data_IF_202610940046
#
_entry.id   IF_202610940046
#
_cell.length_a   1.000
_cell.length_b   1.000
_cell.length_c   1.000
_cell.angle_alpha   90.00
_cell.angle_beta   90.00
_cell.angle_gamma   90.00
#
_symmetry.space_group_name_H-M   'P 1'
#
loop_
_entity.id
_entity.type
_entity.pdbx_description
1 polymer ?
#
# COMPACT_ATOMS: atom_id res chain seq x y z
N UNK A 1 -13.28 -40.90 -32.92
CA UNK A 1 -14.63 -40.45 -34.33
C UNK A 1 -16.06 -40.40 -33.00
N UNK A 2 -15.82 -38.52 -32.96
CA UNK A 2 -17.07 -37.87 -33.17
C UNK A 2 -18.32 -38.19 -32.29
N UNK A 3 -19.08 -37.01 -32.22
CA UNK A 3 -19.39 -35.88 -33.14
C UNK A 3 -19.88 -34.40 -31.70
N UNK A 4 -19.54 -33.37 -32.69
CA UNK A 4 -20.07 -32.51 -32.10
C UNK A 4 -21.60 -32.30 -32.67
N UNK A 5 -22.66 -31.44 -31.64
CA UNK A 5 -24.03 -31.31 -31.81
C UNK A 5 -23.71 -29.29 -31.96
N UNK A 6 -24.02 -28.67 -32.64
CA UNK A 6 -23.84 -27.01 -33.09
C UNK A 6 -25.23 -27.22 -33.81
N UNK A 7 -25.79 -26.58 -33.01
CA UNK A 7 -27.55 -25.92 -34.07
C UNK A 7 -28.04 -25.11 -32.92
N UNK A 8 -28.62 -23.87 -33.04
CA UNK A 8 -29.20 -23.30 -34.26
C UNK A 8 -29.41 -21.81 -33.83
N UNK A 9 -29.07 -20.47 -34.38
CA UNK A 9 -29.92 -19.87 -35.71
C UNK A 9 -29.40 -18.56 -36.30
N UNK A 10 -28.97 -18.41 -37.41
CA UNK A 10 -29.18 -17.13 -38.19
C UNK A 10 -30.67 -16.33 -37.78
N UNK A 11 -30.39 -15.27 -37.88
CA UNK A 11 -30.54 -14.05 -38.28
C UNK A 11 -30.51 -12.75 -38.65
N UNK A 12 -29.58 -12.54 -39.69
CA UNK A 12 -29.58 -11.11 -40.06
C UNK A 12 -30.96 -9.93 -40.44
N UNK A 13 -30.77 -9.07 -40.48
CA UNK A 13 -31.05 -8.14 -41.25
C UNK A 13 -30.59 -6.21 -41.18
N UNK A 14 -30.60 -6.19 -42.40
CA UNK A 14 -29.78 -5.08 -42.38
C UNK A 14 -30.73 -4.22 -43.32
N UNK A 15 -30.45 -2.24 -43.06
CA UNK A 15 -30.87 -1.76 -43.98
C UNK A 15 -31.48 -0.30 -43.23
N UNK A 16 -31.98 1.32 -43.21
CA UNK A 16 -30.59 1.69 -44.05
C UNK A 16 -30.74 3.38 -43.51
N UNK A 17 -29.51 3.75 -43.46
CA UNK A 17 -28.85 5.01 -44.57
C UNK A 17 -30.03 6.43 -44.24
N UNK A 18 -29.30 7.24 -44.66
CA UNK A 18 -29.15 8.18 -44.73
C UNK A 18 -30.21 9.32 -43.99
N UNK A 19 -29.66 10.70 -43.42
CA UNK A 19 -30.00 12.04 -43.87
C UNK A 19 -29.06 12.66 -43.10
N UNK A 20 -28.21 13.69 -44.19
CA UNK A 20 -27.65 15.22 -44.31
C UNK A 20 -27.91 15.69 -42.74
N UNK A 21 -26.65 16.90 -42.80
CA UNK A 21 -26.76 17.81 -41.54
C UNK A 21 -27.24 19.07 -41.41
N UNK A 22 -27.87 19.77 -40.26
CA UNK A 22 -26.47 20.87 -40.74
C UNK A 22 -25.23 20.90 -39.25
N UNK A 23 -24.33 21.36 -39.22
CA UNK A 23 -24.10 22.16 -38.49
C UNK A 23 -24.99 23.22 -37.16
N UNK A 24 -24.95 22.60 -36.24
CA UNK A 24 -25.61 23.60 -35.06
C UNK A 24 -24.29 24.02 -34.21
N UNK A 25 -24.11 25.45 -34.57
CA UNK A 25 -23.26 26.29 -33.08
C UNK A 25 -23.07 25.54 -31.77
N UNK A 26 -21.97 25.73 -31.54
CA UNK A 26 -21.64 25.47 -29.77
C UNK A 26 -22.45 26.65 -29.78
N UNK A 27 -23.43 26.40 -28.37
CA UNK A 27 -23.54 27.67 -27.42
C UNK A 27 -22.36 27.80 -26.84
N UNK A 28 -21.88 28.51 -26.94
CA UNK A 28 -21.18 29.46 -26.31
C UNK A 28 -22.08 30.18 -25.35
N UNK A 29 -22.55 29.37 -24.47
CA UNK A 29 -22.84 30.19 -22.97
C UNK A 29 -21.75 30.56 -22.05
N UNK A 30 -21.22 31.67 -22.99
CA UNK A 30 -20.50 32.64 -21.83
C UNK A 30 -21.56 33.50 -21.17
N UNK A 31 -22.67 33.38 -20.47
CA UNK A 31 -23.35 33.76 -19.40
C UNK A 31 -22.39 34.06 -18.26
N UNK A 32 -22.39 35.27 -17.52
CA UNK A 32 -21.22 35.35 -16.36
C UNK A 32 -22.12 34.60 -15.04
N UNK A 33 -21.38 33.88 -14.50
CA UNK A 33 -21.47 32.69 -13.46
C UNK A 33 -21.89 33.35 -12.43
N UNK A 34 -23.39 34.14 -12.46
CA UNK A 34 -24.83 34.08 -11.14
C UNK A 34 -24.83 33.17 -10.64
N UNK A 35 -23.66 32.83 -10.02
CA UNK A 35 -23.71 31.69 -8.64
C UNK A 35 -23.28 32.15 -7.49
N UNK A 36 -24.10 32.68 -6.89
CA UNK A 36 -23.95 33.39 -5.39
C UNK A 36 -25.09 32.90 -5.01
N UNK A 37 -25.88 32.08 -4.22
CA UNK A 37 -26.97 31.93 -3.68
C UNK A 37 -27.47 33.41 -2.69
N UNK A 38 -28.34 33.56 -2.30
CA UNK A 38 -28.41 34.69 -1.12
C UNK A 38 -27.99 34.41 0.04
N UNK A 39 -26.74 34.83 0.17
CA UNK A 39 -25.81 33.90 1.65
C UNK A 39 -24.57 33.41 1.52
N UNK A 40 -24.12 33.74 0.49
CA UNK A 40 -22.75 33.42 -0.05
C UNK A 40 -22.45 34.59 0.10
N UNK A 41 -21.56 34.35 1.18
CA UNK A 41 -20.17 35.91 1.43
C UNK A 41 -18.90 35.81 0.06
N UNK A 42 -18.94 36.89 -0.39
CA UNK A 42 -18.02 37.08 -1.84
C UNK A 42 -16.68 36.64 -1.22
N UNK A 43 -16.06 36.33 -2.18
CA UNK A 43 -14.30 35.92 -1.59
C UNK A 43 -13.70 37.32 -1.47
N UNK A 44 -12.73 36.81 -0.55
CA UNK A 44 -12.35 37.65 0.20
C UNK A 44 -11.15 38.42 -1.30
N UNK A 45 -11.00 39.69 -0.45
CA UNK A 45 -10.58 40.38 -1.98
C UNK A 45 -9.38 39.98 -1.77
N UNK A 46 -8.53 39.87 -2.81
CA UNK A 46 -6.70 39.73 -3.14
C UNK A 46 -6.14 40.98 -2.23
N UNK A 47 -5.40 40.64 -0.54
CA UNK A 47 -5.33 41.56 -0.03
C UNK A 47 -5.82 41.66 1.09
N UNK A 48 -7.01 41.11 1.31
CA UNK A 48 -7.73 41.11 2.80
C UNK A 48 -6.94 40.64 3.65
N UNK A 49 -6.29 40.71 4.85
CA UNK A 49 -5.87 40.53 5.68
C UNK A 49 -6.67 39.27 6.33
N UNK A 50 -6.43 37.89 5.82
CA UNK A 50 -6.62 37.00 6.64
C UNK A 50 -6.26 36.88 7.81
N UNK A 51 -7.42 36.83 8.57
CA UNK A 51 -6.60 36.22 10.30
C UNK A 51 -5.83 35.57 10.17
N UNK A 52 -4.51 35.84 11.01
CA UNK A 52 -3.12 35.19 10.77
C UNK A 52 -3.12 33.53 10.70
N UNK A 53 -3.16 32.48 9.87
CA UNK A 53 -3.27 31.22 9.88
C UNK A 53 -2.47 30.58 11.01
N UNK A 54 -3.04 29.91 11.82
CA UNK A 54 -2.20 29.58 13.21
C UNK A 54 -0.92 28.89 12.54
N UNK A 55 0.31 29.11 13.82
CA UNK A 55 1.71 28.94 12.93
C UNK A 55 1.22 27.59 12.98
N UNK A 56 2.30 27.31 10.94
CA UNK A 56 2.54 25.86 10.85
C UNK A 56 3.04 24.69 11.84
N UNK A 57 2.64 24.67 12.16
CA UNK A 57 3.07 23.32 13.78
C UNK A 57 3.61 22.26 12.69
N UNK A 58 5.06 22.45 12.90
CA UNK A 58 5.28 20.77 11.69
C UNK A 58 5.17 19.77 12.94
N UNK A 59 4.56 19.18 13.54
CA UNK A 59 4.50 17.79 14.18
C UNK A 59 5.65 17.10 13.62
N UNK A 60 6.73 16.97 14.35
CA UNK A 60 7.70 15.71 13.86
C UNK A 60 7.26 14.41 13.52
N UNK A 61 7.29 13.82 12.56
CA UNK A 61 6.81 13.10 11.84
C UNK A 61 7.52 11.90 12.76
N UNK A 62 6.37 10.83 13.01
CA UNK A 62 7.53 9.44 14.49
C UNK A 62 8.46 9.14 13.27
N UNK A 63 9.48 8.30 14.21
CA UNK A 63 10.39 8.19 13.29
C UNK A 63 10.20 6.55 12.62
N UNK A 64 10.34 7.33 10.94
CA UNK A 64 9.86 5.53 10.26
C UNK A 64 11.05 4.85 10.06
N UNK A 65 11.44 3.59 10.25
CA UNK A 65 12.61 2.93 10.59
C UNK A 65 13.00 1.91 9.17
N UNK A 66 13.29 1.83 8.47
CA UNK A 66 14.15 1.54 7.53
C UNK A 66 14.69 0.30 7.70
N UNK A 67 14.06 -0.84 7.68
CA UNK A 67 14.60 -2.01 8.21
C UNK A 67 15.27 -3.50 7.10
N UNK A 68 14.76 -3.23 6.11
CA UNK A 68 15.18 -3.82 4.95
C UNK A 68 15.19 -2.95 3.11
N UNK A 69 16.75 -3.14 3.08
CA UNK A 69 16.31 -2.48 1.18
C UNK A 69 16.74 -3.65 0.71
N UNK A 70 15.98 -3.41 -1.07
CA UNK A 70 16.53 -4.69 -1.90
C UNK A 70 15.89 -4.28 -2.84
N UNK A 71 16.84 -4.71 -4.07
CA UNK A 71 15.94 -4.40 -5.55
C UNK A 71 15.67 -5.41 -6.28
N UNK A 72 15.01 -6.63 -4.97
CA UNK A 72 14.24 -7.64 -5.77
C UNK A 72 13.26 -7.42 -5.60
N UNK A 73 12.44 -8.16 -6.20
CA UNK A 73 10.76 -8.01 -5.79
C UNK A 73 10.39 -9.06 -4.94
N UNK A 74 9.17 -8.10 -4.45
CA UNK A 74 9.17 -8.77 -3.10
C UNK A 74 8.20 -9.87 -2.73
N UNK A 75 7.93 -10.18 -3.74
CA UNK A 75 7.03 -11.62 -4.00
C UNK A 75 8.40 -13.13 -3.81
N UNK A 76 9.29 -12.82 -4.00
CA UNK A 76 10.65 -13.41 -3.68
C UNK A 76 11.63 -13.02 -2.89
N UNK A 77 11.00 -12.15 -1.81
CA UNK A 77 11.74 -11.91 -0.23
C UNK A 77 11.71 -12.89 0.44
N UNK A 78 10.72 -13.63 0.47
CA UNK A 78 10.11 -14.38 1.55
C UNK A 78 8.45 -15.12 1.02
N UNK A 79 8.24 -16.25 1.86
CA UNK A 79 6.89 -17.39 1.75
C UNK A 79 6.00 -16.25 2.11
N UNK A 80 5.31 -16.68 0.89
CA UNK A 80 3.78 -16.20 0.70
C UNK A 80 2.70 -16.93 2.09
N UNK A 81 2.36 -16.36 3.26
CA UNK A 81 1.81 -16.91 4.10
C UNK A 81 0.13 -16.52 3.94
N UNK A 82 -0.15 -17.95 3.49
CA UNK A 82 -1.97 -17.71 2.64
C UNK A 82 -2.80 -17.36 3.97
N UNK A 83 -2.34 -18.32 5.48
CA UNK A 83 -3.65 -18.30 6.22
C UNK A 83 -3.08 -16.53 6.90
N UNK A 84 -2.32 -16.47 7.14
CA UNK A 84 -1.99 -15.31 7.76
C UNK A 84 -2.03 -13.62 6.96
N UNK A 85 -2.57 -14.40 5.28
CA UNK A 85 -3.08 -13.37 4.41
C UNK A 85 -4.15 -13.52 4.79
N UNK A 86 -5.24 -14.02 5.22
CA UNK A 86 -6.78 -14.12 5.46
C UNK A 86 -7.23 -13.64 6.78
N UNK A 87 -6.15 -13.91 7.79
CA UNK A 87 -6.56 -12.85 8.91
C UNK A 87 -6.05 -12.34 8.74
N UNK A 88 -4.98 -11.40 8.27
CA UNK A 88 -4.73 -10.35 7.90
C UNK A 88 -5.93 -9.29 7.29
N UNK A 89 -6.61 -9.76 6.22
CA UNK A 89 -7.48 -9.07 6.07
C UNK A 89 -9.09 -9.02 6.54
N UNK A 90 -8.93 -9.96 7.64
CA UNK A 90 -9.47 -9.62 8.60
C UNK A 90 -9.56 -8.61 10.16
N UNK A 91 -8.28 -8.06 10.09
CA UNK A 91 -7.48 -7.38 11.08
C UNK A 91 -7.50 -8.32 12.28
N UNK A 92 -7.38 -9.22 12.43
CA UNK A 92 -6.56 -10.75 13.10
C UNK A 92 -5.35 -10.57 13.27
N UNK A 93 -4.70 -10.23 12.38
CA UNK A 93 -3.15 -10.51 12.08
C UNK A 93 -2.37 -9.54 11.51
N UNK A 94 -1.39 -8.10 11.88
CA UNK A 94 -1.19 -7.18 11.60
C UNK A 94 -0.25 -6.29 12.19
N UNK A 95 -0.15 -5.27 11.71
CA UNK A 95 0.91 -4.54 12.33
C UNK A 95 0.31 -3.25 13.56
N UNK A 96 1.07 -3.40 14.77
CA UNK A 96 0.43 -2.64 15.75
C UNK A 96 -0.07 -0.90 15.70
N UNK A 97 1.64 -0.55 14.77
CA UNK A 97 1.50 0.89 14.59
C UNK A 97 2.13 0.76 13.10
N UNK A 98 0.84 0.80 11.76
CA UNK A 98 1.29 0.53 10.59
C UNK A 98 2.48 1.57 9.93
N UNK A 99 3.24 0.64 9.37
CA UNK A 99 4.25 1.33 8.60
C UNK A 99 5.33 2.21 9.56
N UNK A 100 5.59 1.69 10.47
CA UNK A 100 6.37 2.32 11.52
C UNK A 100 7.83 1.49 11.32
N UNK A 101 7.57 0.32 10.99
CA UNK A 101 9.02 -0.36 10.30
C UNK A 101 8.97 -0.25 8.94
N UNK A 102 9.82 -0.42 8.14
CA UNK A 102 9.62 -0.30 6.56
C UNK A 102 10.60 -1.53 5.90
N UNK A 103 10.03 -2.14 4.54
CA UNK A 103 10.94 -2.65 3.90
C UNK A 103 10.76 -1.96 2.22
N UNK A 104 11.20 -1.94 1.58
CA UNK A 104 11.89 -1.24 0.00
C UNK A 104 11.98 -2.22 -0.80
N UNK A 105 11.14 -2.48 -1.70
CA UNK A 105 11.51 -3.35 -2.28
C UNK A 105 11.33 -2.84 -4.06
N UNK A 106 12.32 -2.85 -4.59
CA UNK A 106 12.24 -2.54 -5.93
C UNK A 106 11.06 -1.35 -6.36
N UNK A 107 11.04 -0.47 -5.39
CA UNK A 107 10.53 0.86 -5.60
C UNK A 107 8.93 0.75 -4.72
N UNK A 108 9.00 -0.30 -4.28
CA UNK A 108 7.54 -0.67 -3.38
C UNK A 108 8.13 -0.73 -1.87
N UNK A 109 7.10 0.11 -1.08
CA UNK A 109 7.25 -0.07 -0.06
C UNK A 109 6.81 -1.18 0.75
N UNK A 110 6.31 -1.93 1.79
CA UNK A 110 5.50 -3.06 2.62
C UNK A 110 6.21 -2.24 4.29
N UNK A 111 5.03 -2.78 4.95
CA UNK A 111 4.99 -2.60 6.18
C UNK A 111 5.37 -3.63 6.97
N UNK A 112 6.45 -3.85 8.27
CA UNK A 112 7.37 -4.93 8.69
C UNK A 112 6.94 -5.22 10.19
N UNK A 113 6.74 -6.13 10.39
CA UNK A 113 6.77 -6.70 12.44
C UNK A 113 7.41 -7.77 12.11
N UNK A 114 7.67 -7.78 13.42
CA UNK A 114 8.21 -9.02 13.54
C UNK A 114 7.89 -9.76 14.76
N UNK A 115 8.08 -11.58 14.10
CA UNK A 115 7.29 -12.60 14.78
C UNK A 115 7.46 -12.81 16.45
N UNK A 116 8.42 -12.11 17.14
CA UNK A 116 8.72 -12.17 18.54
C UNK A 116 7.74 -11.30 18.67
N UNK A 117 6.74 -10.27 18.31
CA UNK A 117 5.89 -9.61 19.15
C UNK A 117 6.62 -7.83 18.81
N UNK A 118 7.20 -7.80 18.37
CA UNK A 118 7.74 -6.08 17.91
C UNK A 118 6.78 -5.77 16.85
N UNK A 119 6.16 -4.91 17.09
CA UNK A 119 5.02 -3.78 16.14
C UNK A 119 4.15 -5.14 15.72
N UNK A 120 3.76 -6.07 15.88
CA UNK A 120 3.23 -7.26 15.60
C UNK A 120 1.76 -7.66 16.55
N UNK A 121 0.57 -7.23 15.77
CA UNK A 121 -0.70 -7.53 16.72
C UNK A 121 -0.72 -9.57 16.20
N UNK A 122 -0.72 -10.17 17.09
CA UNK A 122 -1.28 -11.31 16.61
C UNK A 122 -1.45 -11.86 18.06
N UNK A 123 -3.16 -11.86 18.21
CA UNK A 123 -3.75 -12.68 19.16
C UNK A 123 -3.60 -13.87 19.34
N UNK A 124 -3.59 -14.74 17.88
CA UNK A 124 -3.29 -16.31 18.12
C UNK A 124 -1.91 -16.98 18.46
N UNK A 125 -1.24 -16.13 18.57
CA UNK A 125 0.30 -16.76 18.48
C UNK A 125 0.67 -17.26 17.23
N UNK A 126 0.31 -17.09 16.09
CA UNK A 126 0.44 -17.64 14.94
C UNK A 126 2.04 -17.67 14.39
N UNK A 127 2.30 -16.46 14.76
CA UNK A 127 3.96 -15.91 14.50
C UNK A 127 4.77 -16.59 14.78
N UNK A 128 5.88 -17.07 13.83
CA UNK A 128 7.28 -17.67 13.94
C UNK A 128 8.35 -16.28 15.12
N UNK A 129 8.84 -16.72 16.11
CA UNK A 129 9.07 -15.64 16.88
C UNK A 129 10.47 -15.21 16.03
N UNK A 130 10.95 -16.43 15.33
CA UNK A 130 12.51 -16.31 14.09
C UNK A 130 12.17 -15.67 13.03
N UNK A 131 11.01 -14.91 12.53
CA UNK A 131 10.47 -14.44 11.28
C UNK A 131 10.42 -13.13 11.14
N UNK A 132 10.66 -12.46 10.15
CA UNK A 132 9.77 -11.24 9.81
C UNK A 132 8.56 -11.12 9.08
N UNK A 133 7.70 -10.92 9.21
CA UNK A 133 6.81 -10.52 8.31
C UNK A 133 6.14 -9.23 7.53
N UNK A 134 6.21 -9.37 6.44
CA UNK A 134 5.89 -8.16 5.57
C UNK A 134 4.50 -8.23 5.39
N UNK A 135 4.05 -6.85 5.36
CA UNK A 135 2.46 -6.76 5.24
C UNK A 135 2.67 -5.71 4.00
N UNK A 136 1.82 -6.10 3.06
CA UNK A 136 1.45 -5.16 1.80
C UNK A 136 -0.12 -5.10 2.17
N UNK A 137 -0.27 -3.59 2.12
CA UNK A 137 -2.02 -3.30 2.54
C UNK A 137 -2.09 -3.78 4.02
N UNK A 138 -1.36 -3.67 4.64
CA UNK A 138 -1.63 -4.16 6.23
C UNK A 138 -2.82 -3.28 6.43
N UNK A 139 -3.38 -2.50 6.09
CA UNK A 139 -4.76 -1.67 6.69
C UNK A 139 -6.28 -2.06 5.70
N UNK A 140 -6.00 -3.18 4.93
CA UNK A 140 -7.16 -3.18 3.92
C UNK A 140 -7.56 -4.34 3.65
N UNK A 141 -8.81 -4.62 3.10
CA UNK A 141 -9.17 -6.34 3.22
C UNK A 141 -8.56 -6.63 1.84
N UNK A 142 -7.47 -6.32 0.98
CA UNK A 142 -7.04 -6.25 0.04
C UNK A 142 -5.29 -7.39 1.24
N UNK A 143 -5.06 -7.09 2.09
CA UNK A 143 -4.12 -7.34 2.87
C UNK A 143 -2.95 -8.60 2.74
N UNK A 144 -1.90 -8.93 2.30
CA UNK A 144 -1.26 -10.22 2.15
C UNK A 144 0.40 -10.06 2.80
N UNK A 145 0.58 -10.88 3.37
CA UNK A 145 1.52 -10.96 4.25
C UNK A 145 2.30 -12.10 3.86
N UNK A 146 3.63 -12.26 3.51
CA UNK A 146 4.53 -12.81 3.41
C UNK A 146 5.68 -12.96 4.90
N UNK A 147 6.37 -14.11 4.94
CA UNK A 147 7.19 -14.49 6.36
C UNK A 147 8.44 -14.42 5.10
N UNK A 148 9.56 -14.26 6.18
CA UNK A 148 11.18 -14.25 5.62
C UNK A 148 11.81 -14.09 6.97
N UNK A 149 13.31 -15.30 7.07
CA UNK A 149 13.79 -15.19 8.07
C UNK A 149 14.76 -14.11 8.38
N UNK A 150 14.64 -13.56 9.67
CA UNK A 150 15.41 -12.76 10.70
C UNK A 150 16.66 -12.80 10.48
N UNK A 151 17.51 -12.21 9.64
CA UNK A 151 19.16 -11.85 9.43
C UNK A 151 19.34 -11.09 10.33
N UNK A 152 19.20 -10.31 11.09
CA UNK A 152 19.42 -9.29 12.08
C UNK A 152 19.46 -10.30 13.83
N UNK A 153 21.22 -9.94 13.68
CA UNK A 153 21.86 -10.69 14.75
C UNK A 153 21.43 -9.92 16.40
N UNK A 154 20.80 -8.61 16.19
CA UNK A 154 20.65 -8.00 17.48
C UNK A 154 18.81 -7.98 17.78
N UNK A 155 18.12 -9.06 16.72
CA UNK A 155 16.37 -9.31 17.01
C UNK A 155 16.63 -10.84 16.96
N UNK A 156 17.46 -11.54 16.48
CA UNK A 156 17.27 -13.15 16.26
C UNK A 156 18.92 -13.69 17.24
N UNK A 157 19.02 -13.73 18.36
CA UNK A 157 20.56 -14.28 18.55
C UNK A 157 20.68 -15.83 18.57
N UNK A 158 19.65 -16.53 18.33
CA UNK A 158 19.95 -17.92 17.76
C UNK A 158 20.97 -17.51 16.04
N UNK A 159 20.27 -16.45 15.11
CA UNK A 159 21.13 -16.55 13.86
C UNK A 159 22.41 -16.46 13.77
N UNK A 160 23.02 -15.69 14.65
CA UNK A 160 24.52 -15.45 15.39
C UNK A 160 24.99 -16.45 15.64
N UNK A 161 24.60 -17.73 16.21
CA UNK A 161 26.03 -19.09 16.44
C UNK A 161 26.30 -19.69 15.75
N UNK A 162 26.24 -19.25 14.38
CA UNK A 162 27.39 -19.56 13.30
C UNK A 162 28.09 -18.46 13.33
N UNK A 163 29.54 -18.76 13.34
CA UNK A 163 31.12 -18.25 13.83
C UNK A 163 30.89 -17.59 14.98
N UNK A 164 31.72 -17.48 16.34
CA UNK A 164 32.60 -17.64 17.21
C UNK A 164 33.24 -17.36 16.29
N UNK A 165 34.02 -15.86 16.20
CA UNK A 165 35.03 -15.86 15.86
C UNK A 165 36.00 -16.30 16.94
N UNK A 166 37.11 -17.49 16.53
CA UNK A 166 38.32 -17.71 17.77
C UNK A 166 38.86 -16.32 17.94
N UNK A 167 38.88 -16.26 19.48
CA UNK A 167 39.64 -15.05 19.52
C UNK A 167 41.07 -14.25 18.98
N UNK A 168 41.30 -13.46 18.79
CA UNK A 168 42.20 -12.37 17.88
C UNK A 168 42.09 -11.15 18.08
N UNK A 169 43.03 -10.67 18.88
CA UNK A 169 43.18 -9.49 19.59
C UNK A 169 43.13 -8.09 18.66
N UNK A 170 42.40 -7.33 19.40
CA UNK A 170 42.49 -5.92 18.86
C UNK A 170 43.76 -4.64 18.49
N UNK A 171 44.36 -5.47 17.65
CA UNK A 171 45.16 -4.14 16.88
C UNK A 171 44.72 -2.70 17.03
N UNK A 172 45.58 -1.36 17.76
CA UNK A 172 45.21 -0.46 17.73
C UNK A 172 46.33 0.31 16.62
N UNK A 173 45.60 0.86 15.99
CA UNK A 173 46.16 1.86 15.30
C UNK A 173 45.53 3.08 15.55
#
# INVERSE_FOLDING_TARGET
>A
MSGFDPCRRLAALILVLSISGPMAAAPALAGPLERTEPGHLAPPQPGAQLPFAPPIVQFALPPQWMTIRSKEDWRKAGTFEKELSKDCAALRFGEITPMRFRAYFNGQVMGVAFGHGLNLHDPGKKADPKKIYLFRNGDSAGCTVQSMDNKDPRVNPAAGQAATPAGGGFKKY
#
